data_IF_127924725626
#
_entry.id   IF_127924725626
#
_cell.length_a   1.000
_cell.length_b   1.000
_cell.length_c   1.000
_cell.angle_alpha   90.00
_cell.angle_beta   90.00
_cell.angle_gamma   90.00
#
_symmetry.space_group_name_H-M   'P 1'
#
loop_
_entity.id
_entity.type
_entity.pdbx_description
1 polymer ?
#
# COMPACT_ATOMS: atom_id res chain seq x y z
N UNK A 1 -28.90 8.90 -43.23
CA UNK A 1 -27.91 7.81 -42.18
C UNK A 1 -27.43 9.30 -40.78
N UNK A 2 -28.43 8.60 -39.83
CA UNK A 2 -28.40 9.67 -38.66
C UNK A 2 -28.28 8.49 -37.42
N UNK A 3 -27.38 7.95 -36.97
CA UNK A 3 -27.50 7.10 -36.13
C UNK A 3 -26.33 6.73 -35.22
N UNK A 4 -25.26 6.89 -35.74
CA UNK A 4 -24.04 6.59 -34.94
C UNK A 4 -23.39 7.42 -34.19
N UNK A 5 -23.46 8.71 -34.67
CA UNK A 5 -22.61 10.03 -33.96
C UNK A 5 -22.93 10.05 -31.93
N UNK A 6 -24.39 9.41 -31.76
CA UNK A 6 -24.57 9.38 -30.37
C UNK A 6 -23.77 8.25 -29.87
N UNK A 7 -23.30 7.47 -30.45
CA UNK A 7 -23.42 5.83 -29.94
C UNK A 7 -21.57 5.95 -29.66
N UNK A 8 -20.72 7.06 -30.40
CA UNK A 8 -19.62 6.93 -30.06
C UNK A 8 -19.03 7.79 -28.57
N UNK A 9 -20.19 8.96 -28.65
CA UNK A 9 -20.03 9.98 -27.65
C UNK A 9 -20.04 9.37 -26.16
N UNK A 10 -20.97 8.31 -26.33
CA UNK A 10 -21.92 7.73 -25.08
C UNK A 10 -20.60 6.04 -24.69
N UNK A 11 -19.72 5.78 -25.49
CA UNK A 11 -18.63 5.06 -25.40
C UNK A 11 -17.49 5.59 -25.38
N UNK A 12 -16.80 7.04 -25.61
CA UNK A 12 -15.86 7.66 -25.16
C UNK A 12 -16.39 8.64 -23.52
N UNK A 13 -17.24 8.98 -22.89
CA UNK A 13 -17.94 9.18 -22.32
C UNK A 13 -17.38 7.90 -20.53
N UNK A 14 -18.03 6.61 -21.23
CA UNK A 14 -17.68 5.42 -20.20
C UNK A 14 -16.82 5.25 -19.90
N UNK A 15 -15.28 5.56 -20.82
CA UNK A 15 -14.32 5.55 -20.83
C UNK A 15 -13.69 6.43 -20.26
N UNK A 16 -13.84 7.79 -19.74
CA UNK A 16 -13.35 8.62 -19.12
C UNK A 16 -14.03 8.28 -17.70
N UNK A 17 -15.34 8.09 -17.94
CA UNK A 17 -15.34 7.72 -16.21
C UNK A 17 -14.97 6.41 -15.81
N UNK A 18 -14.47 5.42 -16.46
CA UNK A 18 -13.73 4.22 -15.89
C UNK A 18 -13.03 3.98 -14.58
N UNK A 19 -13.26 3.33 -13.91
CA UNK A 19 -11.91 3.20 -12.81
C UNK A 19 -10.69 2.86 -13.44
N UNK A 20 -9.36 3.69 -13.00
CA UNK A 20 -8.51 2.74 -13.82
C UNK A 20 -7.52 2.39 -12.63
N UNK A 21 -6.39 1.18 -12.42
CA UNK A 21 -6.16 0.62 -11.61
C UNK A 21 -4.83 2.00 -11.92
N UNK A 22 -4.13 1.56 -10.44
CA UNK A 22 -2.60 2.43 -10.44
C UNK A 22 -2.04 1.55 -10.13
N UNK A 23 -0.48 2.70 -10.64
CA UNK A 23 0.42 1.30 -10.67
C UNK A 23 1.35 1.72 -9.28
N UNK A 24 2.05 1.15 -8.47
CA UNK A 24 3.28 1.44 -7.32
C UNK A 24 4.41 1.12 -7.86
N UNK A 25 5.33 1.65 -6.89
CA UNK A 25 6.89 1.37 -7.49
C UNK A 25 7.25 2.59 -6.84
N UNK A 26 6.93 3.27 -6.37
CA UNK A 26 7.81 4.93 -5.83
C UNK A 26 7.85 4.23 -4.39
N UNK A 27 9.26 4.43 -3.79
CA UNK A 27 9.76 4.41 -2.97
C UNK A 27 10.68 6.34 -2.42
N UNK A 28 10.50 6.29 -1.10
CA UNK A 28 10.87 7.43 -0.38
C UNK A 28 11.79 6.85 0.20
N UNK A 29 13.24 7.09 0.29
CA UNK A 29 14.14 6.62 0.85
C UNK A 29 15.09 7.93 1.89
N UNK A 30 14.87 7.81 2.95
CA UNK A 30 16.25 8.57 3.88
C UNK A 30 16.96 8.43 3.77
N UNK A 31 18.45 9.05 3.89
CA UNK A 31 19.91 8.64 4.01
C UNK A 31 20.04 9.70 5.20
N UNK A 32 21.03 8.92 5.49
CA UNK A 32 22.11 10.10 6.91
C UNK A 32 23.23 10.47 5.96
N UNK A 33 23.33 11.57 5.51
CA UNK A 33 24.96 12.28 4.63
C UNK A 33 25.15 12.99 4.62
N UNK A 34 26.09 13.29 4.98
CA UNK A 34 26.51 15.09 4.81
C UNK A 34 27.65 15.46 3.86
N UNK A 35 28.02 14.62 2.72
CA UNK A 35 28.24 14.64 1.17
C UNK A 35 27.39 15.61 0.48
N UNK A 36 27.49 16.49 -0.39
CA UNK A 36 27.11 17.68 -0.78
C UNK A 36 25.79 18.06 -0.40
N UNK A 37 26.13 19.22 0.24
CA UNK A 37 24.70 19.19 1.64
C UNK A 37 24.24 20.11 0.98
N UNK A 38 23.92 20.50 -0.37
CA UNK A 38 23.31 21.82 -1.15
C UNK A 38 22.30 20.55 -1.65
N UNK A 39 22.11 19.53 -2.16
CA UNK A 39 21.27 18.46 -2.32
C UNK A 39 20.85 17.48 -1.36
N UNK A 40 19.80 18.09 -1.32
CA UNK A 40 18.65 17.61 -0.02
C UNK A 40 17.74 16.82 -0.33
N UNK A 41 17.16 16.88 -1.56
CA UNK A 41 15.69 16.21 -2.51
C UNK A 41 16.15 16.15 -3.41
N UNK A 42 16.00 14.67 -3.85
CA UNK A 42 16.14 14.71 -5.37
C UNK A 42 15.14 13.33 -5.99
N UNK A 43 15.12 13.16 -7.15
CA UNK A 43 14.02 11.74 -8.16
C UNK A 43 14.52 11.50 -8.43
N UNK A 44 14.85 9.84 -8.66
CA UNK A 44 15.31 9.09 -9.55
C UNK A 44 14.27 7.83 -9.97
N UNK A 45 14.52 7.88 -11.24
CA UNK A 45 14.02 6.75 -11.92
C UNK A 45 14.60 5.77 -12.98
N UNK A 46 15.99 6.55 -12.87
CA UNK A 46 17.15 5.58 -13.13
C UNK A 46 18.73 5.65 -12.52
N UNK A 47 18.66 4.46 -12.34
CA UNK A 47 20.22 4.10 -11.62
C UNK A 47 21.40 4.50 -12.15
N UNK A 48 21.32 4.66 -13.35
CA UNK A 48 22.58 5.40 -14.08
C UNK A 48 22.90 7.08 -13.58
N UNK A 49 21.33 7.74 -13.41
CA UNK A 49 21.44 8.81 -13.19
C UNK A 49 22.14 9.39 -11.51
N UNK A 50 22.04 8.87 -11.13
CA UNK A 50 22.70 8.58 -9.60
C UNK A 50 24.01 8.64 -9.44
N UNK A 51 24.56 10.17 -9.03
CA UNK A 51 25.91 10.52 -8.95
C UNK A 51 26.97 9.67 -8.12
N UNK A 52 27.85 9.15 -7.86
CA UNK A 52 28.45 9.01 -6.47
C UNK A 52 28.67 9.72 -6.10
N UNK A 53 29.26 10.94 -6.50
CA UNK A 53 29.81 12.53 -6.18
C UNK A 53 28.93 12.80 -4.66
N UNK A 54 27.01 12.63 -5.21
CA UNK A 54 26.20 13.22 -4.37
C UNK A 54 26.27 12.82 -2.70
N UNK A 55 26.85 11.34 -2.91
CA UNK A 55 26.17 10.55 -1.61
C UNK A 55 27.59 9.95 -1.15
N UNK A 56 27.68 9.77 0.64
CA UNK A 56 28.99 8.52 0.87
C UNK A 56 28.20 7.05 0.29
N UNK A 57 29.77 6.74 -0.03
CA UNK A 57 29.25 5.07 -0.91
C UNK A 57 28.52 4.36 0.13
N UNK A 58 28.06 4.34 0.96
CA UNK A 58 26.91 3.68 1.37
C UNK A 58 25.52 3.94 1.19
N UNK A 59 25.26 5.26 1.32
CA UNK A 59 24.36 5.71 0.94
C UNK A 59 23.68 6.14 -1.03
N UNK A 60 25.05 5.53 -1.27
CA UNK A 60 24.68 5.60 -2.83
C UNK A 60 24.51 3.86 -3.16
N UNK A 61 24.91 3.54 -2.64
CA UNK A 61 24.75 1.65 -2.57
C UNK A 61 22.86 1.20 -1.81
N UNK A 62 22.34 1.93 -1.24
CA UNK A 62 21.35 2.07 -1.18
C UNK A 62 20.45 2.38 -1.51
N UNK A 63 20.12 3.39 -2.81
CA UNK A 63 19.97 4.38 -3.38
C UNK A 63 19.61 2.96 -4.66
N UNK A 64 20.90 2.53 -5.28
CA UNK A 64 21.29 1.66 -6.25
C UNK A 64 20.54 0.20 -5.31
N UNK A 65 20.54 -0.16 -4.53
CA UNK A 65 19.85 -1.50 -4.25
C UNK A 65 18.34 -1.37 -3.94
N UNK A 66 18.09 -0.30 -4.02
CA UNK A 66 16.44 0.35 -3.94
C UNK A 66 15.67 0.23 -5.20
N UNK A 67 16.56 0.15 -6.42
CA UNK A 67 15.80 -0.17 -7.53
C UNK A 67 16.11 -1.85 -8.07
N UNK A 68 17.65 -2.27 -7.65
CA UNK A 68 17.41 -4.09 -7.70
C UNK A 68 16.79 -4.44 -7.06
N UNK A 69 15.91 -3.98 -6.08
CA UNK A 69 14.83 -4.54 -5.12
C UNK A 69 13.58 -4.73 -6.24
N UNK A 70 13.08 -3.68 -7.03
CA UNK A 70 12.29 -3.34 -8.11
C UNK A 70 11.50 -2.54 -7.89
N UNK A 71 12.10 -0.94 -7.14
CA UNK A 71 11.30 0.53 -6.98
C UNK A 71 11.72 0.88 -8.50
N UNK A 72 10.57 1.37 -9.16
CA UNK A 72 10.65 2.19 -10.49
C UNK A 72 10.79 3.27 -10.37
N UNK A 73 11.05 3.76 -9.35
CA UNK A 73 11.06 5.82 -8.77
C UNK A 73 11.75 5.74 -7.39
N UNK A 74 12.41 6.16 -7.08
CA UNK A 74 13.29 6.62 -5.67
C UNK A 74 13.67 8.12 -5.60
N UNK A 75 12.55 8.28 -4.40
CA UNK A 75 12.23 10.03 -3.78
C UNK A 75 13.72 9.34 -2.75
N UNK A 76 14.74 10.24 -3.21
CA UNK A 76 15.51 10.28 -2.00
C UNK A 76 15.74 11.56 -1.14
N UNK A 77 15.98 11.68 0.31
CA UNK A 77 15.72 12.65 0.98
C UNK A 77 17.19 12.58 1.74
N UNK A 78 17.92 13.74 2.09
CA UNK A 78 19.32 13.69 2.45
C UNK A 78 19.05 14.41 3.72
N UNK A 79 19.19 13.89 4.97
CA UNK A 79 19.22 14.18 6.63
C UNK A 79 20.97 14.49 6.88
N UNK A 80 21.44 15.26 7.36
CA UNK A 80 22.24 15.95 7.63
C UNK A 80 22.44 14.34 9.07
N UNK A 81 24.12 14.32 9.44
CA UNK A 81 23.91 13.27 10.46
C UNK A 81 23.59 13.91 11.76
N UNK A 82 23.82 15.19 12.04
CA UNK A 82 23.14 15.98 13.56
C UNK A 82 21.83 16.55 13.05
N UNK A 83 21.07 16.11 11.84
CA UNK A 83 19.91 16.92 11.52
C UNK A 83 18.40 15.80 12.21
N UNK A 84 17.67 16.71 12.73
CA UNK A 84 16.30 15.63 12.51
C UNK A 84 15.71 15.22 11.46
N UNK A 85 15.29 14.06 11.06
CA UNK A 85 14.69 13.38 10.31
C UNK A 85 13.05 13.71 10.17
N UNK A 86 12.15 14.01 11.30
CA UNK A 86 11.14 14.35 11.20
C UNK A 86 10.71 15.77 10.45
N UNK A 87 11.91 16.99 11.07
CA UNK A 87 11.82 18.32 10.98
C UNK A 87 12.31 18.46 8.83
N UNK A 88 13.29 17.72 8.74
CA UNK A 88 13.70 17.79 7.22
C UNK A 88 12.73 17.04 6.33
N UNK A 89 12.55 16.10 6.84
CA UNK A 89 11.71 14.82 5.56
C UNK A 89 10.32 15.72 5.29
N UNK A 90 9.38 15.55 6.63
CA UNK A 90 8.32 15.90 6.21
C UNK A 90 7.89 17.03 5.51
N UNK A 91 8.52 18.20 5.57
CA UNK A 91 8.38 19.19 4.74
C UNK A 91 8.44 18.88 3.47
N UNK A 92 8.92 18.16 2.96
CA UNK A 92 9.80 17.79 1.44
C UNK A 92 8.87 16.41 0.96
N UNK A 93 8.13 15.91 1.94
CA UNK A 93 7.52 14.60 1.37
C UNK A 93 6.04 15.48 1.09
N UNK A 94 5.67 16.02 2.00
CA UNK A 94 3.98 16.53 2.36
C UNK A 94 3.44 16.40 1.14
N UNK A 95 4.23 16.86 0.06
CA UNK A 95 3.03 16.99 -1.41
C UNK A 95 3.74 16.41 -2.60
N UNK A 96 4.41 15.22 -2.34
CA UNK A 96 4.75 13.94 -2.84
C UNK A 96 4.29 13.05 -2.93
N UNK A 97 3.60 12.50 -4.19
CA UNK A 97 3.49 11.00 -3.97
C UNK A 97 4.39 9.57 -4.53
N UNK A 98 4.26 9.01 -3.24
CA UNK A 98 4.94 7.61 -3.23
C UNK A 98 4.31 6.81 -2.45
N UNK A 99 4.37 5.16 -2.54
CA UNK A 99 3.81 4.21 -1.97
C UNK A 99 4.83 3.43 -0.55
N UNK A 100 5.66 3.56 -0.80
CA UNK A 100 6.92 3.08 0.34
C UNK A 100 7.73 3.85 1.02
N UNK A 101 8.15 4.30 2.27
CA UNK A 101 9.17 5.37 2.70
C UNK A 101 10.10 4.28 4.23
N UNK A 102 10.72 3.89 3.70
CA UNK A 102 12.17 3.69 4.61
C UNK A 102 13.33 4.78 4.97
N UNK A 103 14.05 4.41 5.88
CA UNK A 103 15.14 5.12 6.64
C UNK A 103 16.26 4.42 6.99
N UNK A 104 17.13 4.32 5.92
CA UNK A 104 18.62 3.61 5.85
C UNK A 104 19.45 4.24 6.94
N UNK A 105 19.30 3.98 8.59
CA UNK A 105 19.65 3.77 9.44
C UNK A 105 19.05 2.75 10.76
N UNK A 106 20.49 2.56 11.44
CA UNK A 106 19.96 2.06 13.10
C UNK A 106 19.53 2.70 14.40
N UNK A 107 19.37 3.56 14.23
CA UNK A 107 18.81 5.04 15.33
C UNK A 107 17.76 4.95 15.28
N UNK A 108 16.96 4.54 16.46
CA UNK A 108 15.76 4.79 16.75
C UNK A 108 15.12 5.32 17.04
N UNK A 109 15.45 6.64 17.10
CA UNK A 109 14.86 8.35 16.48
C UNK A 109 14.12 8.63 14.88
N UNK A 110 15.19 7.74 14.08
CA UNK A 110 15.16 8.23 12.61
C UNK A 110 14.02 7.18 12.62
N UNK A 111 14.14 5.89 12.80
CA UNK A 111 12.80 4.84 12.73
C UNK A 111 11.75 5.64 13.27
N UNK A 112 11.48 5.54 14.34
CA UNK A 112 10.24 6.51 15.05
C UNK A 112 9.48 7.73 14.54
N UNK A 113 10.85 9.13 13.50
CA UNK A 113 10.31 9.72 12.69
C UNK A 113 9.67 9.40 11.62
N UNK A 114 10.08 8.16 11.11
CA UNK A 114 9.44 7.71 9.63
C UNK A 114 7.84 7.00 10.06
N UNK A 115 7.62 6.62 11.49
CA UNK A 115 6.37 5.99 12.25
C UNK A 115 5.68 6.86 11.96
N UNK A 116 6.00 8.14 13.00
CA UNK A 116 5.03 9.27 12.92
C UNK A 116 4.88 9.77 11.86
N UNK A 117 5.44 9.50 10.76
CA UNK A 117 4.98 10.23 9.76
C UNK A 117 3.74 9.64 9.05
N UNK A 118 3.76 8.50 8.86
CA UNK A 118 3.02 7.46 8.28
C UNK A 118 1.71 7.05 9.84
N UNK A 119 1.79 7.37 10.70
CA UNK A 119 0.97 7.29 11.35
C UNK A 119 -0.06 9.04 11.73
N UNK A 120 0.85 10.06 10.93
CA UNK A 120 -0.02 10.72 11.20
C UNK A 120 -1.33 11.42 10.55
N UNK A 121 -2.55 11.44 10.46
CA UNK A 121 -4.00 11.60 10.36
C UNK A 121 -4.05 11.93 9.30
N UNK A 122 -3.17 13.20 8.98
CA UNK A 122 -3.70 14.29 7.59
C UNK A 122 -2.99 13.30 6.55
N UNK A 123 -1.56 12.91 6.41
CA UNK A 123 -1.22 12.10 5.50
C UNK A 123 -1.83 11.04 5.55
N UNK A 124 -1.92 10.24 6.33
CA UNK A 124 -3.17 8.97 6.37
C UNK A 124 -4.06 8.92 5.64
N UNK A 125 -4.81 10.20 5.72
CA UNK A 125 -6.00 10.26 5.38
C UNK A 125 -6.01 10.58 3.85
N UNK A 126 -5.31 11.20 3.28
CA UNK A 126 -4.44 12.02 1.64
C UNK A 126 -3.99 10.50 1.18
N UNK A 127 -3.16 10.46 1.74
CA UNK A 127 -2.12 9.01 0.92
C UNK A 127 -1.85 7.94 1.97
N UNK A 128 -2.48 7.13 1.55
CA UNK A 128 -2.07 5.64 2.13
C UNK A 128 -0.82 4.78 2.06
N UNK A 129 -0.05 5.64 2.93
CA UNK A 129 1.54 5.36 2.36
C UNK A 129 2.00 4.42 3.85
N UNK A 130 3.14 3.17 3.42
CA UNK A 130 3.61 2.23 4.43
C UNK A 130 4.86 2.22 4.21
N UNK A 131 5.11 2.32 5.78
CA UNK A 131 7.06 2.27 5.73
C UNK A 131 7.05 1.15 6.19
N UNK A 132 8.27 0.55 5.72
CA UNK A 132 9.79 -0.49 6.23
C UNK A 132 10.74 0.10 7.34
N UNK A 133 10.30 -0.15 8.37
CA UNK A 133 11.32 -0.07 9.73
C UNK A 133 11.99 -0.92 10.25
N UNK A 134 13.08 -0.66 11.18
CA UNK A 134 14.20 -1.60 11.84
C UNK A 134 14.14 -1.72 13.10
N UNK A 135 13.50 -2.87 13.66
CA UNK A 135 13.57 -3.16 15.31
C UNK A 135 12.75 -1.83 15.91
N UNK A 136 11.77 -1.77 15.06
CA UNK A 136 10.64 -0.40 16.08
C UNK A 136 10.08 -1.44 17.28
N UNK A 137 9.70 -0.42 18.29
CA UNK A 137 9.25 -0.82 19.49
C UNK A 137 7.79 -1.13 19.50
N UNK A 138 7.23 -2.24 19.15
CA UNK A 138 5.52 -2.65 18.94
C UNK A 138 4.81 -1.35 18.33
N UNK A 139 5.01 -0.78 16.92
CA UNK A 139 4.55 0.03 16.40
C UNK A 139 2.91 -0.38 15.94
N UNK A 140 2.81 -2.01 16.07
CA UNK A 140 0.67 -2.36 16.03
C UNK A 140 0.05 -1.50 15.14
N UNK A 141 0.51 -1.77 13.67
CA UNK A 141 -0.08 -0.75 12.85
C UNK A 141 0.17 -1.43 11.33
N UNK A 142 -1.25 -1.82 10.81
CA UNK A 142 -1.29 -2.49 9.43
C UNK A 142 -0.40 -1.01 8.05
N UNK A 143 -0.05 -0.31 8.33
CA UNK A 143 1.00 0.61 7.00
C UNK A 143 2.19 0.24 7.63
N UNK A 144 2.59 0.01 8.75
CA UNK A 144 3.90 -0.35 8.88
C UNK A 144 4.82 -1.92 9.57
N UNK A 145 5.69 -2.03 8.16
CA UNK A 145 6.06 -3.29 8.87
C UNK A 145 7.33 -2.94 9.22
N UNK A 146 7.54 -3.86 10.31
CA UNK A 146 8.87 -4.43 11.27
C UNK A 146 9.83 -5.15 11.05
N UNK A 147 10.92 -4.97 10.21
CA UNK A 147 12.24 -6.09 10.00
C UNK A 147 12.88 -5.90 11.05
N UNK A 148 13.25 -7.51 11.90
CA UNK A 148 13.50 -7.34 12.88
C UNK A 148 14.85 -8.09 12.52
N UNK A 149 15.12 -8.79 11.40
CA UNK A 149 16.40 -9.81 11.15
C UNK A 149 17.61 -9.16 11.44
N UNK A 150 19.03 -9.32 12.30
CA UNK A 150 19.97 -8.71 13.18
C UNK A 150 20.90 -8.58 12.01
N UNK A 151 21.18 -9.66 11.14
CA UNK A 151 22.34 -9.31 10.66
C UNK A 151 21.99 -10.32 9.35
N UNK A 152 23.05 -10.35 8.02
CA UNK A 152 23.13 -10.66 6.93
C UNK A 152 24.34 -11.34 6.26
N UNK A 153 24.75 -12.24 5.80
CA UNK A 153 25.67 -12.81 4.88
C UNK A 153 25.86 -12.54 3.63
N UNK A 154 26.71 -11.76 3.06
CA UNK A 154 26.85 -11.38 1.87
C UNK A 154 27.89 -12.56 0.87
N UNK A 155 27.88 -12.51 0.10
CA UNK A 155 29.35 -13.10 -0.76
C UNK A 155 30.61 -12.41 -0.47
N UNK A 156 31.58 -13.67 -0.09
CA UNK A 156 32.68 -13.53 0.53
C UNK A 156 32.88 -13.25 1.84
N UNK A 157 31.55 -13.91 2.30
CA UNK A 157 31.45 -14.01 4.08
C UNK A 157 31.32 -13.01 5.05
N UNK A 158 30.94 -11.39 4.15
CA UNK A 158 30.70 -10.06 4.58
C UNK A 158 29.77 -10.30 5.63
N UNK A 159 29.67 -10.24 6.85
CA UNK A 159 28.25 -10.18 7.94
C UNK A 159 28.05 -8.55 8.24
N UNK A 160 26.56 -8.26 7.64
CA UNK A 160 26.18 -6.98 7.43
C UNK A 160 25.05 -6.81 8.02
N UNK A 161 25.28 -5.68 9.30
CA UNK A 161 23.77 -5.41 10.15
C UNK A 161 22.29 -5.19 8.90
N UNK A 162 21.08 -5.83 9.82
CA UNK A 162 20.01 -5.96 9.46
C UNK A 162 19.42 -4.60 8.47
N UNK A 163 19.70 -3.61 9.52
CA UNK A 163 18.87 -2.26 8.84
C UNK A 163 19.93 -1.97 7.05
N UNK A 164 21.14 -2.44 6.85
CA UNK A 164 21.72 -1.92 5.56
C UNK A 164 20.79 -2.85 4.57
N UNK A 165 19.85 -3.63 4.97
CA UNK A 165 18.96 -4.21 3.99
C UNK A 165 17.74 -3.30 3.78
N UNK A 166 17.35 -2.85 4.51
CA UNK A 166 16.22 -1.90 4.09
C UNK A 166 15.75 -0.88 2.89
N UNK A 167 16.85 -0.84 2.60
CA UNK A 167 16.50 -0.34 0.92
C UNK A 167 15.96 -1.34 -0.34
N UNK A 168 16.67 -2.22 -0.30
CA UNK A 168 16.60 -3.46 -1.05
C UNK A 168 15.06 -3.59 -0.43
N UNK A 169 14.59 -4.23 0.45
CA UNK A 169 13.55 -4.54 0.95
C UNK A 169 12.48 -3.68 0.70
N UNK A 170 12.62 -2.80 0.91
CA UNK A 170 11.53 -1.46 0.69
C UNK A 170 11.30 -1.29 -1.01
N UNK A 171 12.71 -1.32 -1.57
CA UNK A 171 12.60 -1.56 -3.09
C UNK A 171 11.67 -2.94 -3.61
N UNK A 172 12.05 -4.09 -3.08
CA UNK A 172 10.77 -5.56 -3.44
C UNK A 172 9.73 -4.82 -3.13
N UNK A 173 9.30 -4.29 -1.91
CA UNK A 173 7.92 -4.08 -1.24
C UNK A 173 7.37 -3.28 -2.35
N UNK A 174 7.76 -1.96 -2.89
CA UNK A 174 7.38 -0.77 -4.23
C UNK A 174 7.22 -1.75 -5.38
N UNK A 175 8.00 -2.50 -5.65
CA UNK A 175 8.33 -3.20 -6.79
C UNK A 175 7.28 -4.62 -7.00
N UNK A 176 6.86 -4.86 -5.93
CA UNK A 176 6.14 -6.47 -5.73
C UNK A 176 4.41 -6.25 -6.71
N UNK A 177 4.38 -7.22 -7.53
CA UNK A 177 3.02 -7.12 -7.92
C UNK A 177 1.62 -7.21 -7.10
N UNK A 178 0.81 -7.48 -7.12
CA UNK A 178 -0.49 -7.28 -6.32
C UNK A 178 -1.10 -8.43 -5.93
N UNK A 179 -0.18 -9.35 -7.35
CA UNK A 179 -0.69 -10.54 -7.85
C UNK A 179 0.21 -11.70 -6.72
N UNK A 180 1.12 -11.79 -5.82
CA UNK A 180 2.12 -11.88 -5.29
C UNK A 180 2.42 -11.66 -3.87
N UNK A 181 1.91 -12.29 -3.23
CA UNK A 181 2.75 -12.15 -1.80
C UNK A 181 4.24 -11.67 -1.25
N UNK A 182 4.79 -11.25 0.26
CA UNK A 182 6.18 -11.06 0.22
C UNK A 182 6.89 -12.40 0.99
N UNK A 183 5.54 -13.36 1.39
CA UNK A 183 5.91 -14.32 1.37
C UNK A 183 6.49 -15.41 0.60
N UNK A 184 7.35 -15.78 1.65
CA UNK A 184 8.31 -16.74 0.79
C UNK A 184 9.46 -16.85 0.03
N UNK A 185 9.18 -15.26 -0.24
CA UNK A 185 10.32 -14.37 -1.53
C UNK A 185 11.63 -14.04 -0.91
N UNK A 186 12.17 -15.23 -1.92
CA UNK A 186 14.05 -15.37 -2.08
C UNK A 186 14.33 -13.87 -2.15
N UNK A 187 15.74 -13.86 -1.15
CA UNK A 187 16.28 -12.65 -0.66
C UNK A 187 17.95 -13.01 -1.88
N UNK A 188 17.81 -12.27 -3.32
CA UNK A 188 18.72 -12.28 -3.62
C UNK A 188 20.72 -12.08 -3.17
N UNK A 189 21.31 -12.50 -3.46
CA UNK A 189 22.51 -12.44 -3.17
C UNK A 189 23.04 -12.16 -1.61
N UNK A 190 22.27 -12.84 -0.87
CA UNK A 190 22.29 -12.85 0.75
C UNK A 190 22.52 -14.60 0.91
N UNK A 191 23.53 -14.67 1.84
CA UNK A 191 24.32 -16.18 1.97
C UNK A 191 23.28 -16.83 2.92
N UNK A 192 23.49 -16.14 4.19
CA UNK A 192 22.79 -16.90 4.95
C UNK A 192 22.36 -15.63 6.03
N UNK A 193 21.34 -15.98 6.93
CA UNK A 193 20.91 -14.98 8.13
C UNK A 193 21.00 -15.15 9.59
N UNK A 194 21.19 -14.14 10.93
CA UNK A 194 21.28 -14.68 11.76
C UNK A 194 19.19 -14.96 12.21
N UNK A 195 19.15 -16.10 12.20
CA UNK A 195 17.78 -16.35 12.44
C UNK A 195 17.62 -16.18 13.72
N UNK A 196 15.98 -15.87 14.20
CA UNK A 196 15.59 -15.63 15.74
C UNK A 196 16.00 -16.72 15.95
N UNK A 197 15.43 -17.23 17.53
CA UNK A 197 14.93 -18.64 18.65
C UNK A 197 13.82 -18.74 18.42
N UNK A 198 12.56 -18.24 17.58
CA UNK A 198 11.51 -18.49 17.24
C UNK A 198 11.08 -18.12 16.00
N UNK A 199 11.25 -18.31 15.56
CA UNK A 199 10.47 -17.57 13.97
C UNK A 199 9.05 -17.51 14.07
N UNK A 200 8.64 -18.77 14.05
CA UNK A 200 6.80 -18.20 14.23
C UNK A 200 6.75 -17.55 15.12
N UNK A 201 7.22 -17.09 16.33
CA UNK A 201 6.36 -16.17 17.63
C UNK A 201 7.45 -14.99 17.02
N UNK A 202 8.07 -14.38 16.42
CA UNK A 202 8.26 -13.62 15.66
C UNK A 202 7.43 -12.94 14.88
N UNK A 203 6.43 -13.68 13.97
CA UNK A 203 5.84 -13.21 13.19
C UNK A 203 4.38 -13.18 13.61
N UNK A 204 3.84 -14.15 14.76
CA UNK A 204 2.90 -13.25 15.44
C UNK A 204 3.07 -12.29 16.46
N UNK A 205 3.86 -11.50 16.71
CA UNK A 205 4.32 -10.57 16.88
C UNK A 205 4.33 -9.05 15.91
N UNK A 206 4.01 -9.70 14.82
CA UNK A 206 3.87 -8.52 13.61
C UNK A 206 5.82 -8.57 13.00
N UNK A 207 6.54 -9.50 13.48
CA UNK A 207 7.70 -8.88 12.80
C UNK A 207 8.51 -9.15 11.47
N UNK A 208 8.49 -8.97 10.58
CA UNK A 208 9.05 -9.30 9.52
C UNK A 208 10.57 -9.82 9.69
N UNK A 209 10.69 -11.21 9.41
CA UNK A 209 11.96 -11.69 9.23
C UNK A 209 12.26 -12.56 8.27
N UNK A 210 13.75 -12.95 7.86
CA UNK A 210 14.16 -13.25 7.04
C UNK A 210 14.81 -15.01 7.72
N UNK A 211 14.55 -16.19 6.93
CA UNK A 211 15.41 -17.42 7.69
C UNK A 211 16.02 -17.74 6.68
N UNK A 212 16.83 -18.81 7.23
CA UNK A 212 17.58 -19.77 6.25
C UNK A 212 16.99 -20.83 5.76
N UNK A 213 17.07 -21.10 3.99
CA UNK A 213 15.90 -22.44 3.69
C UNK A 213 16.66 -23.41 2.60
N UNK A 214 16.90 -24.87 2.85
CA UNK A 214 17.35 -25.28 1.92
C UNK A 214 18.49 -24.32 1.34
N UNK A 215 19.69 -23.26 1.72
CA UNK A 215 20.91 -22.79 0.92
C UNK A 215 20.14 -21.72 0.04
N UNK A 216 18.64 -21.42 0.55
CA UNK A 216 18.79 -19.76 -0.05
C UNK A 216 17.93 -18.82 1.17
N UNK A 217 18.01 -17.79 1.37
CA UNK A 217 17.47 -17.16 2.35
C UNK A 217 15.95 -16.44 2.14
N UNK A 218 15.02 -16.44 2.53
CA UNK A 218 13.93 -16.12 2.07
C UNK A 218 13.38 -15.37 3.60
N UNK A 219 11.79 -14.46 3.30
CA UNK A 219 11.32 -14.01 3.63
C UNK A 219 10.07 -14.69 4.86
N UNK A 220 9.88 -14.95 5.89
CA UNK A 220 9.36 -16.11 6.49
C UNK A 220 7.58 -15.66 6.37
N UNK A 221 6.86 -14.54 6.39
CA UNK A 221 5.92 -14.32 6.09
C UNK A 221 5.75 -12.71 5.65
N UNK A 222 4.78 -12.70 4.79
CA UNK A 222 4.59 -11.16 4.65
C UNK A 222 3.65 -10.22 5.15
N UNK A 223 3.97 -9.79 6.74
CA UNK A 223 3.25 -9.85 7.51
C UNK A 223 3.46 -8.07 7.92
N UNK A 224 2.69 -7.21 8.01
CA UNK A 224 3.09 -6.02 8.51
C UNK A 224 2.77 -5.52 10.26
N UNK A 225 2.84 -5.13 11.26
CA UNK A 225 3.06 -4.52 12.65
C UNK A 225 1.68 -4.76 13.03
N UNK A 226 0.83 -4.80 12.97
CA UNK A 226 -0.63 -5.39 13.53
C UNK A 226 -0.76 -6.43 14.02
N UNK A 227 -0.96 -6.17 15.66
CA UNK A 227 -1.06 -7.14 16.10
C UNK A 227 -2.74 -7.43 17.38
N UNK A 228 -2.76 -5.90 17.25
CA UNK A 228 -4.01 -5.53 18.08
C UNK A 228 -5.48 -5.61 17.11
N UNK A 229 -6.16 -6.66 17.15
CA UNK A 229 -7.56 -6.40 15.98
C UNK A 229 -8.44 -6.05 17.30
N UNK A 230 -8.34 -4.74 16.95
CA UNK A 230 -9.60 -3.50 17.33
C UNK A 230 -10.36 -2.91 16.65
N UNK A 231 -11.37 -2.79 16.71
CA UNK A 231 -11.92 -1.36 15.37
C UNK A 231 -12.48 -1.90 14.06
N UNK A 232 -12.97 -3.06 14.13
CA UNK A 232 -13.00 -3.81 12.51
C UNK A 232 -11.51 -4.13 11.60
N UNK A 233 -10.71 -3.95 12.74
CA UNK A 233 -9.30 -5.03 11.68
C UNK A 233 -9.68 -6.36 11.98
N UNK A 234 -9.47 -6.76 11.37
CA UNK A 234 -9.28 -8.69 11.10
C UNK A 234 -7.84 -8.80 10.53
N UNK A 235 -7.52 -10.12 11.06
CA UNK A 235 -6.42 -11.02 10.59
C UNK A 235 -6.06 -10.88 9.38
N UNK A 236 -7.09 -10.77 8.60
CA UNK A 236 -6.63 -10.53 7.13
C UNK A 236 -5.56 -9.57 6.60
N UNK A 237 -5.97 -8.90 7.87
CA UNK A 237 -5.56 -6.89 7.45
C UNK A 237 -4.25 -6.85 8.02
N UNK A 238 -3.79 -8.79 8.81
CA UNK A 238 -1.79 -8.44 8.82
C UNK A 238 -1.05 -8.59 7.84
N UNK A 239 -1.96 -9.22 6.68
CA UNK A 239 -0.91 -9.74 5.46
C UNK A 239 -0.49 -8.09 4.48
N UNK A 240 0.56 -7.87 4.02
CA UNK A 240 1.21 -7.14 3.33
C UNK A 240 0.36 -7.12 2.64
N UNK A 241 -0.06 -7.89 2.03
CA UNK A 241 -0.27 -8.08 0.14
C UNK A 241 -2.17 -7.21 0.38
N UNK A 242 -2.73 -7.88 1.28
CA UNK A 242 -4.27 -7.45 1.60
C UNK A 242 -4.58 -5.90 1.78
N UNK A 243 -3.25 -5.41 2.47
CA UNK A 243 -3.13 -3.32 2.86
C UNK A 243 -2.60 -2.84 1.92
N UNK A 244 -1.74 -3.93 0.76
CA UNK A 244 -1.63 -2.89 -0.39
C UNK A 244 -3.15 -3.23 -1.14
N UNK A 245 -3.63 -4.04 -1.85
CA UNK A 245 -4.62 -4.29 -2.32
C UNK A 245 -6.03 -3.42 -1.72
N UNK A 246 -5.93 -3.01 -0.34
CA UNK A 246 -7.43 -1.96 -0.06
C UNK A 246 -6.84 -0.61 -0.17
N UNK A 247 -5.66 -0.59 -0.18
CA UNK A 247 -5.17 0.63 -0.25
C UNK A 247 -5.63 1.60 -2.11
N UNK A 248 -5.02 0.29 -2.82
CA UNK A 248 -4.87 0.09 -4.23
C UNK A 248 -6.34 0.56 -4.73
N UNK A 249 -7.70 -0.06 -4.19
CA UNK A 249 -9.05 -0.24 -4.55
C UNK A 249 -9.15 1.42 -3.73
N UNK A 250 -9.19 1.53 -2.11
CA UNK A 250 -9.78 2.95 -2.29
C UNK A 250 -8.93 4.21 -3.20
N UNK A 251 -7.78 4.18 -3.21
CA UNK A 251 -7.24 5.16 -4.06
C UNK A 251 -7.57 5.55 -5.65
N UNK A 252 -8.10 4.08 -6.18
CA UNK A 252 -8.57 4.15 -7.47
C UNK A 252 -9.81 4.94 -7.38
N UNK A 253 -10.64 4.14 -6.64
CA UNK A 253 -12.38 4.66 -6.76
C UNK A 253 -11.86 6.08 -6.58
N UNK A 254 -11.42 6.51 -5.32
CA UNK A 254 -11.34 8.05 -4.91
C UNK A 254 -10.76 9.12 -6.21
N UNK A 255 -9.58 8.23 -6.90
CA UNK A 255 -9.67 9.43 -8.28
C UNK A 255 -10.32 8.88 -9.13
N UNK A 256 -11.38 8.09 -9.87
CA UNK A 256 -12.41 8.39 -10.27
C UNK A 256 -13.38 9.24 -10.25
N UNK A 257 -13.91 9.07 -8.58
CA UNK A 257 -14.80 9.93 -8.00
C UNK A 257 -14.19 11.62 -8.66
N UNK A 258 -13.60 11.87 -8.56
CA UNK A 258 -12.79 12.82 -8.57
C UNK A 258 -13.19 13.34 -9.88
N UNK A 259 -13.30 13.31 -10.56
CA UNK A 259 -14.30 13.30 -11.67
C UNK A 259 -15.91 13.77 -12.10
N UNK A 260 -16.22 12.91 -11.13
CA UNK A 260 -17.55 13.27 -10.92
C UNK A 260 -17.89 15.09 -10.01
N UNK A 261 -16.80 14.83 -9.13
CA UNK A 261 -17.18 15.88 -8.20
C UNK A 261 -17.47 17.23 -9.23
N UNK A 262 -18.61 18.02 -9.10
CA UNK A 262 -18.80 19.78 -9.28
C UNK A 262 -19.06 19.34 -10.83
N UNK A 263 -18.87 17.93 -11.61
CA UNK A 263 -19.18 18.02 -13.20
C UNK A 263 -20.48 17.34 -13.10
N UNK A 264 -21.26 16.38 -12.36
CA UNK A 264 -22.53 15.47 -12.59
C UNK A 264 -23.20 16.20 -11.50
N UNK A 265 -24.57 16.10 -11.27
CA UNK A 265 -25.77 16.38 -10.99
C UNK A 265 -25.76 15.03 -10.13
N UNK A 266 -26.09 15.20 -8.77
CA UNK A 266 -26.35 14.34 -8.18
C UNK A 266 -27.25 13.82 -8.46
N UNK A 267 -28.02 12.96 -9.23
CA UNK A 267 -29.14 12.08 -9.85
C UNK A 267 -28.93 10.62 -9.63
N UNK A 268 -30.09 9.78 -9.25
CA UNK A 268 -30.30 8.43 -9.16
C UNK A 268 -29.20 7.60 -10.81
N UNK A 269 -29.39 8.33 -11.79
CA UNK A 269 -28.78 7.91 -12.87
C UNK A 269 -27.64 8.07 -13.41
N UNK A 270 -26.55 9.03 -12.70
CA UNK A 270 -25.26 9.49 -12.51
C UNK A 270 -24.75 8.73 -11.15
N UNK A 271 -25.32 8.25 -10.49
CA UNK A 271 -24.93 7.94 -8.91
C UNK A 271 -24.58 6.05 -10.00
N UNK A 272 -25.62 5.49 -10.26
CA UNK A 272 -25.33 3.99 -11.23
C UNK A 272 -24.57 4.48 -12.14
N UNK A 273 -24.06 4.94 -13.05
CA UNK A 273 -22.98 5.85 -14.11
C UNK A 273 -21.59 5.13 -13.10
N UNK A 274 -21.60 5.71 -12.07
CA UNK A 274 -19.98 5.34 -11.29
C UNK A 274 -20.25 4.47 -10.71
N UNK A 275 -21.65 3.56 -9.97
CA UNK A 275 -21.12 2.32 -9.77
C UNK A 275 -21.19 1.50 -10.40
N UNK A 276 -21.60 1.50 -11.89
CA UNK A 276 -21.75 0.74 -13.21
C UNK A 276 -19.66 0.68 -13.23
N UNK A 277 -19.53 1.49 -12.96
CA UNK A 277 -17.79 1.92 -13.37
C UNK A 277 -17.00 1.19 -12.25
N UNK A 278 -17.26 1.05 -10.79
CA UNK A 278 -17.09 0.56 -10.05
C UNK A 278 -16.76 -0.88 -10.01
N UNK A 279 -18.39 -1.79 -9.86
CA UNK A 279 -18.30 -2.92 -10.75
C UNK A 279 -17.26 -3.21 -11.50
N UNK A 280 -17.27 -2.35 -12.57
CA UNK A 280 -16.78 -2.93 -14.05
C UNK A 280 -15.37 -2.99 -13.47
N UNK A 281 -14.96 -2.18 -12.65
CA UNK A 281 -13.16 -1.91 -12.31
C UNK A 281 -13.33 -3.51 -11.11
N UNK A 282 -14.26 -3.52 -9.84
CA UNK A 282 -14.49 -5.17 -9.28
C UNK A 282 -14.27 -6.12 -10.15
N UNK A 283 -14.92 -6.45 -11.48
CA UNK A 283 -14.38 -7.43 -11.91
C UNK A 283 -13.37 -7.29 -12.82
N UNK A 284 -12.30 -6.21 -13.07
CA UNK A 284 -11.60 -6.47 -13.91
C UNK A 284 -10.28 -7.12 -12.79
N UNK A 285 -10.67 -6.39 -11.59
CA UNK A 285 -9.66 -7.33 -10.41
C UNK A 285 -9.84 -8.75 -9.90
N UNK A 286 -11.56 -9.25 -10.24
CA UNK A 286 -11.58 -10.74 -10.25
C UNK A 286 -10.64 -11.22 -11.55
N UNK A 287 -10.87 -10.78 -12.24
CA UNK A 287 -9.97 -11.60 -14.15
C UNK A 287 -8.51 -11.47 -13.21
N UNK A 288 -8.40 -10.09 -12.48
CA UNK A 288 -6.18 -11.01 -12.17
C UNK A 288 -6.72 -11.32 -11.27
N UNK A 289 -7.10 -12.48 -10.54
CA UNK A 289 -7.00 -13.10 -9.47
C UNK A 289 -6.73 -11.89 -8.06
N UNK A 290 -7.12 -11.25 -7.96
CA UNK A 290 -6.91 -10.13 -7.15
C UNK A 290 -8.22 -10.39 -6.18
N UNK A 291 -9.32 -10.19 -6.87
CA UNK A 291 -10.62 -10.45 -5.73
C UNK A 291 -11.12 -11.50 -6.21
N UNK A 292 -11.74 -12.18 -5.07
CA UNK A 292 -12.44 -13.58 -5.62
C UNK A 292 -13.42 -13.20 -6.69
N UNK A 293 -13.26 -14.38 -8.05
CA UNK A 293 -14.23 -14.80 -8.65
C UNK A 293 -15.68 -15.16 -8.80
N UNK A 294 -15.17 -16.12 -7.73
CA UNK A 294 -16.64 -16.65 -6.99
C UNK A 294 -17.48 -15.75 -6.02
N UNK A 295 -17.20 -14.87 -5.90
CA UNK A 295 -17.45 -13.80 -4.56
C UNK A 295 -18.30 -13.05 -5.24
N UNK A 296 -19.93 -12.22 -4.88
CA UNK A 296 -20.32 -11.07 -5.42
C UNK A 296 -19.76 -9.71 -5.10
N UNK A 297 -18.54 -9.44 -5.93
CA UNK A 297 -17.75 -8.11 -5.19
C UNK A 297 -18.40 -7.08 -6.06
N UNK A 298 -19.29 -6.30 -5.38
CA UNK A 298 -20.29 -4.87 -6.14
C UNK A 298 -20.30 -4.35 -4.93
N UNK A 299 -20.64 -2.68 -5.48
CA UNK A 299 -21.25 -1.42 -5.11
C UNK A 299 -22.35 -1.41 -5.15
N UNK A 300 -23.01 -0.69 -4.84
CA UNK A 300 -24.58 -0.59 -4.37
C UNK A 300 -24.83 0.70 -3.40
N UNK A 301 -25.53 1.43 -3.68
CA UNK A 301 -26.33 2.38 -3.19
C UNK A 301 -26.45 1.99 -1.43
N UNK A 302 -26.14 2.94 -0.56
CA UNK A 302 -26.31 2.36 0.92
C UNK A 302 -27.86 3.29 0.84
N UNK A 303 -28.58 2.49 1.14
CA UNK A 303 -30.17 2.82 1.26
C UNK A 303 -30.58 2.99 2.90
N UNK A 304 -29.67 2.56 3.71
CA UNK A 304 -30.22 2.63 4.50
C UNK A 304 -29.16 4.10 5.30
N UNK A 305 -28.33 4.26 5.10
CA UNK A 305 -27.08 5.76 5.03
C UNK A 305 -27.96 6.88 4.66
N UNK A 306 -28.64 6.39 3.11
CA UNK A 306 -29.50 7.58 2.56
C UNK A 306 -31.00 8.17 3.13
N UNK A 307 -31.49 6.91 3.54
CA UNK A 307 -32.70 6.87 4.44
C UNK A 307 -32.89 7.80 5.54
N UNK A 308 -31.57 7.33 6.60
CA UNK A 308 -31.45 8.39 7.73
C UNK A 308 -30.78 9.13 7.40
N UNK A 309 -30.20 10.24 6.30
CA UNK A 309 -29.85 11.24 6.11
C UNK A 309 -31.10 12.22 5.44
N UNK A 310 -32.11 11.87 4.98
CA UNK A 310 -33.27 12.68 5.18
C UNK A 310 -34.19 12.72 5.78
N UNK A 311 -34.58 11.61 7.03
CA UNK A 311 -34.84 11.70 7.98
C UNK A 311 -34.35 12.76 8.91
N UNK A 312 -32.83 12.33 9.13
CA UNK A 312 -31.77 13.01 10.05
C UNK A 312 -32.21 14.91 9.40
N UNK A 313 -32.76 15.40 8.08
CA UNK A 313 -32.81 16.66 7.83
C UNK A 313 -34.12 16.88 7.84
N UNK A 314 -35.16 16.14 8.84
CA UNK A 314 -36.84 16.57 8.95
C UNK A 314 -37.69 15.75 8.31
N UNK A 315 -37.68 14.95 7.20
CA UNK A 315 -37.83 14.08 6.10
C UNK A 315 -38.59 13.19 6.69
N UNK A 316 -39.26 12.93 8.07
CA UNK A 316 -40.16 11.75 8.32
C UNK A 316 -40.60 10.66 7.63
N UNK A 317 -41.67 11.35 6.58
CA UNK A 317 -42.17 10.38 5.43
C UNK A 317 -40.80 9.52 5.26
N UNK A 318 -39.29 9.66 5.30
CA UNK A 318 -38.56 8.81 4.54
C UNK A 318 -38.68 7.40 4.82
N UNK A 319 -38.67 7.25 6.55
CA UNK A 319 -38.99 6.15 7.22
C UNK A 319 -40.16 5.04 6.83
N UNK A 320 -40.62 5.33 5.66
CA UNK A 320 -42.05 4.56 5.17
C UNK A 320 -41.67 4.29 3.88
N UNK A 321 -40.52 4.46 2.90
CA UNK A 321 -40.14 4.71 1.81
C UNK A 321 -39.57 3.54 1.48
N UNK A 322 -40.33 2.73 0.40
CA UNK A 322 -39.24 1.48 0.03
C UNK A 322 -38.20 1.51 -0.54
N UNK A 323 -37.07 0.46 -0.83
CA UNK A 323 -36.03 0.82 -0.97
C UNK A 323 -35.59 1.65 -2.08
N UNK A 324 -36.50 1.31 -3.77
CA UNK A 324 -36.49 1.72 -4.81
C UNK A 324 -37.07 3.09 -4.63
N UNK A 325 -37.78 3.91 -3.91
CA UNK A 325 -37.53 5.17 -3.34
C UNK A 325 -36.65 5.68 -2.82
N UNK A 326 -35.72 5.23 -2.09
CA UNK A 326 -34.64 5.71 -1.47
C UNK A 326 -33.58 5.82 -2.47
N UNK A 327 -33.44 4.72 -3.10
CA UNK A 327 -32.66 4.81 -4.16
C UNK A 327 -32.63 6.16 -5.24
N UNK A 328 -34.11 6.47 -5.58
CA UNK A 328 -34.23 7.31 -6.79
C UNK A 328 -34.09 8.92 -6.17
N UNK A 329 -34.52 9.01 -4.82
CA UNK A 329 -34.24 10.57 -4.20
C UNK A 329 -33.00 10.49 -3.47
N UNK A 330 -31.85 11.10 -4.37
CA UNK A 330 -30.76 11.45 -3.82
C UNK A 330 -30.71 12.40 -2.85
N UNK A 331 -29.71 12.54 -1.68
CA UNK A 331 -29.99 13.61 -1.00
C UNK A 331 -29.01 14.54 -1.32
N UNK A 332 -29.07 15.91 -1.60
CA UNK A 332 -28.28 17.08 -1.28
C UNK A 332 -27.55 16.85 -2.42
N UNK A 333 -26.17 17.47 -1.64
CA UNK A 333 -24.94 16.87 -2.73
C UNK A 333 -24.10 15.81 -2.00
N UNK A 334 -24.58 15.16 -1.39
CA UNK A 334 -23.98 13.44 -0.69
C UNK A 334 -24.30 12.42 -1.53
N UNK A 335 -23.36 11.80 -1.71
CA UNK A 335 -23.70 10.44 -2.12
C UNK A 335 -23.21 9.18 -1.42
N UNK A 336 -24.21 8.58 -0.75
CA UNK A 336 -23.95 7.39 -0.46
C UNK A 336 -24.04 5.77 -0.91
N UNK A 337 -22.90 5.18 -0.71
CA UNK A 337 -22.65 4.24 -1.26
C UNK A 337 -22.17 2.91 -0.16
N UNK A 338 -22.50 2.28 -0.48
CA UNK A 338 -22.05 0.78 -0.06
C UNK A 338 -21.24 -0.79 -0.84
N UNK A 339 -20.50 -1.49 -0.51
CA UNK A 339 -19.90 -2.99 -1.03
C UNK A 339 -19.72 -3.40 -0.21
N UNK A 340 -19.14 -4.78 -0.97
CA UNK A 340 -18.51 -5.94 -0.74
C UNK A 340 -17.82 -6.46 -1.51
N UNK A 341 -16.69 -6.69 -1.06
CA UNK A 341 -15.42 -7.19 -1.75
C UNK A 341 -14.87 -8.50 -0.67
N UNK A 342 -14.30 -9.33 -1.47
CA UNK A 342 -13.18 -10.69 -1.06
C UNK A 342 -11.75 -10.66 -1.94
N UNK A 343 -11.10 -9.84 -1.49
CA UNK A 343 -9.56 -9.97 -1.60
C UNK A 343 -8.63 -11.15 -1.38
N UNK A 344 -8.26 -12.19 -2.36
CA UNK A 344 -7.82 -13.09 -2.53
C UNK A 344 -6.11 -12.96 -1.86
N UNK A 345 -5.82 -14.17 -0.64
CA UNK A 345 -4.53 -14.04 -0.18
C UNK A 345 -3.69 -15.08 -1.36
N UNK A 346 -2.62 -14.85 -0.64
CA UNK A 346 -1.49 -16.45 -1.75
C UNK A 346 -1.91 -17.77 -0.65
N UNK A 347 -1.55 -18.75 -1.21
CA UNK A 347 -1.37 -19.78 -0.76
C UNK A 347 -0.26 -19.92 0.28
N UNK A 348 -0.16 -19.80 1.37
CA UNK A 348 0.76 -19.79 2.17
C UNK A 348 0.91 -21.18 3.17
N UNK A 349 -0.05 -21.86 3.19
CA UNK A 349 -0.14 -22.95 4.56
C UNK A 349 -0.39 -24.15 3.84
N UNK A 350 0.07 -25.58 3.72
CA UNK A 350 -0.86 -26.52 3.02
C UNK A 350 -1.40 -27.53 4.30
N UNK A 351 -2.21 -28.21 4.26
CA UNK A 351 -2.57 -29.72 5.09
C UNK A 351 -3.06 -30.44 4.56
N UNK A 352 -2.14 -31.37 3.99
CA UNK A 352 -2.28 -32.51 3.06
C UNK A 352 -2.49 -34.02 3.58
N UNK A 353 -3.93 -34.64 4.05
CA UNK A 353 -3.55 -35.95 4.22
C UNK A 353 -3.84 -36.71 3.25
N UNK A 354 -2.44 -37.96 3.62
CA UNK A 354 -2.63 -39.18 2.88
C UNK A 354 -3.03 -40.56 3.55
N UNK A 355 -3.86 -41.16 3.06
CA UNK A 355 -4.26 -42.26 3.56
C UNK A 355 -3.90 -43.30 2.55
N UNK A 356 -2.97 -44.51 3.34
CA UNK A 356 -2.24 -45.37 2.55
C UNK A 356 -3.12 -46.91 3.23
N UNK A 357 -4.05 -47.28 1.85
CA UNK A 357 -4.45 -48.47 1.83
C UNK A 357 -3.98 -49.88 1.51
#
# INVERSE_FOLDING_TARGET
MKGLPKLDIFFNQLADTAVKRSTKGTLALIVIDNTSPDVKFMTYRDPEKVKKTDYSTDNYNYIIDSFRGGASKVIVVKVAQDGNVEEVASPLLNNVLFDWITVASNTKAHQDAVINYVKNKNIRKKYKLKALVYKATNPDDDHIVNFTTESYIVRDAVTKEGYMLLPYLAGVLAGLPFTRSLTYYTMQGIESVKEKEDNDEAVDKGELILFNDEGAVRVARGVNSLVTLENGKTEDMQSIAVIETMDMIIKDINEAFKKYIGAYKNKHDNQALFISAVNGYFLGLSKEDILDPEFANECMVDVEAQRQAWIANGNEDAKNWNDNKVKKRTFKKQVFLEGQIKILDTMEDIKFKITMI
#
